data_IF_869838219062
#
_entry.id   IF_869838219062
#
_cell.length_a   1.000
_cell.length_b   1.000
_cell.length_c   1.000
_cell.angle_alpha   90.00
_cell.angle_beta   90.00
_cell.angle_gamma   90.00
#
_symmetry.space_group_name_H-M   'P 1'
#
loop_
_entity.id
_entity.type
_entity.pdbx_description
1 polymer ?
#
# COMPACT_ATOMS: atom_id res chain seq x y z
N UNK A 1 37.17 -6.19 10.97
CA UNK A 1 37.13 -7.96 10.96
C UNK A 1 35.03 -8.50 10.28
N UNK A 2 34.49 -8.32 9.24
CA UNK A 2 33.24 -8.51 8.89
C UNK A 2 32.72 -10.23 10.05
N UNK A 3 31.78 -9.83 10.07
CA UNK A 3 31.61 -11.25 10.94
C UNK A 3 31.49 -11.26 12.42
N UNK A 4 31.70 -10.08 13.08
CA UNK A 4 32.07 -10.34 14.53
C UNK A 4 31.32 -9.71 15.12
N UNK A 5 30.26 -9.87 15.86
CA UNK A 5 28.90 -9.12 16.46
C UNK A 5 28.30 -10.02 17.53
N UNK A 6 27.69 -9.59 18.45
CA UNK A 6 27.20 -7.90 18.35
C UNK A 6 28.22 -6.99 19.15
N UNK A 7 29.11 -5.87 18.65
CA UNK A 7 29.84 -5.27 19.28
C UNK A 7 29.47 -4.16 19.90
N UNK A 8 30.37 -3.36 20.42
CA UNK A 8 29.69 -2.11 21.70
C UNK A 8 30.51 -0.80 21.64
N UNK A 9 30.06 0.01 20.83
CA UNK A 9 31.45 1.44 20.43
C UNK A 9 30.81 2.13 21.52
N UNK A 10 32.22 2.65 22.08
CA UNK A 10 32.47 3.66 23.11
C UNK A 10 32.92 5.08 22.48
N UNK A 11 31.96 6.41 22.17
CA UNK A 11 32.30 7.56 21.87
C UNK A 11 32.82 8.45 23.28
N UNK A 12 33.40 9.02 23.30
CA UNK A 12 34.05 9.71 24.19
C UNK A 12 34.37 11.25 23.81
N UNK A 13 33.63 12.08 24.04
CA UNK A 13 33.88 13.85 23.98
C UNK A 13 34.11 14.59 25.13
N UNK A 14 34.97 14.79 25.71
CA UNK A 14 35.43 15.41 26.83
C UNK A 14 34.54 14.43 27.97
N UNK A 15 34.29 15.17 29.08
CA UNK A 15 33.31 14.38 30.18
C UNK A 15 32.27 13.44 29.92
N UNK A 16 31.53 13.77 28.66
CA UNK A 16 30.63 12.74 27.68
C UNK A 16 30.89 11.40 27.55
N UNK A 17 30.32 10.43 27.49
CA UNK A 17 30.14 9.09 27.12
C UNK A 17 29.04 8.67 26.63
N UNK A 18 28.96 8.51 24.60
CA UNK A 18 27.99 7.52 25.16
C UNK A 18 27.91 5.95 24.39
N UNK A 19 27.47 5.20 24.67
CA UNK A 19 28.10 3.34 24.31
C UNK A 19 26.73 3.24 23.01
N UNK A 20 27.06 2.88 21.68
CA UNK A 20 25.84 2.01 21.01
C UNK A 20 26.48 0.87 21.46
N UNK A 21 25.54 -0.26 21.32
CA UNK A 21 25.42 -1.24 22.01
C UNK A 21 24.51 -2.70 20.88
N UNK A 22 25.08 -3.68 20.43
CA UNK A 22 24.21 -4.51 19.25
C UNK A 22 24.72 -3.97 17.80
N UNK A 23 26.10 -3.54 17.65
CA UNK A 23 26.57 -2.97 16.37
C UNK A 23 27.17 -4.34 16.03
N UNK A 24 26.52 -4.89 14.10
CA UNK A 24 26.98 -5.58 13.61
C UNK A 24 27.92 -4.82 12.63
N UNK A 25 29.07 -5.48 12.08
CA UNK A 25 30.18 -5.64 11.23
C UNK A 25 30.03 -6.20 10.05
N UNK A 26 29.34 -5.67 8.66
CA UNK A 26 28.66 -6.31 7.50
C UNK A 26 28.80 -5.61 6.33
N UNK A 27 27.93 -5.92 5.78
CA UNK A 27 27.55 -5.31 4.06
C UNK A 27 26.40 -4.27 4.21
N UNK A 28 26.54 -3.51 3.91
CA UNK A 28 24.76 -2.53 3.81
C UNK A 28 24.16 -2.13 2.04
N UNK A 29 23.36 -2.39 1.84
CA UNK A 29 22.90 -2.28 0.87
C UNK A 29 21.43 -1.03 0.60
N UNK A 30 21.61 -0.47 0.17
CA UNK A 30 20.59 0.25 -0.48
C UNK A 30 19.30 -0.21 -1.42
N UNK A 31 18.34 -0.37 -0.95
CA UNK A 31 17.26 -0.77 -1.64
C UNK A 31 16.11 0.51 -2.28
N UNK A 32 16.50 1.03 -3.41
CA UNK A 32 15.52 2.29 -3.75
C UNK A 32 15.18 1.51 -5.42
N UNK A 33 14.08 2.89 -5.46
CA UNK A 33 13.20 2.35 -6.82
C UNK A 33 11.87 3.01 -6.54
N UNK A 34 11.14 2.62 -7.10
CA UNK A 34 9.37 2.74 -7.18
C UNK A 34 8.49 1.02 -6.99
N UNK A 35 7.38 1.53 -6.91
CA UNK A 35 6.32 0.20 -7.06
C UNK A 35 7.11 -1.26 -6.67
N UNK A 36 7.45 -1.89 -7.38
CA UNK A 36 8.19 -3.12 -7.06
C UNK A 36 9.34 -3.33 -6.10
N UNK A 37 10.31 -1.57 -6.05
CA UNK A 37 10.94 -2.26 -4.61
C UNK A 37 10.20 -2.17 -3.21
N UNK A 38 9.07 -1.21 -3.41
CA UNK A 38 8.34 -1.01 -2.22
C UNK A 38 7.65 -2.07 -2.02
N UNK A 39 7.07 -3.34 -3.00
CA UNK A 39 6.01 -4.24 -2.08
C UNK A 39 6.85 -4.70 -0.99
N UNK A 40 5.67 -5.07 -0.01
CA UNK A 40 6.27 -5.67 1.48
C UNK A 40 6.22 -7.07 1.11
N UNK A 41 6.86 -7.84 2.07
CA UNK A 41 6.62 -9.12 1.96
C UNK A 41 5.39 -9.68 2.46
N UNK A 42 4.59 -8.99 3.11
CA UNK A 42 3.31 -9.26 3.42
C UNK A 42 2.35 -9.16 2.20
N UNK A 43 2.57 -8.84 1.18
CA UNK A 43 1.75 -8.23 0.09
C UNK A 43 2.16 -9.60 -0.65
N UNK A 44 2.67 -10.38 -1.00
CA UNK A 44 3.13 -11.80 -1.47
C UNK A 44 2.19 -13.03 -1.34
N UNK A 45 2.35 -13.49 -2.37
CA UNK A 45 1.06 -14.85 -2.39
C UNK A 45 1.70 -15.82 -0.76
N UNK A 46 2.89 -16.08 -0.33
CA UNK A 46 3.50 -16.88 0.56
C UNK A 46 3.97 -15.94 1.88
N UNK A 47 3.47 -14.54 1.76
CA UNK A 47 4.09 -13.18 2.42
C UNK A 47 3.86 -13.80 3.61
N UNK A 48 2.75 -14.55 4.48
CA UNK A 48 2.45 -14.91 5.83
C UNK A 48 3.14 -15.86 6.05
N UNK A 49 3.39 -16.93 5.34
CA UNK A 49 4.82 -18.19 5.93
C UNK A 49 6.28 -17.44 5.78
N UNK A 50 5.87 -16.41 4.74
CA UNK A 50 7.68 -16.06 5.35
C UNK A 50 7.72 -15.17 6.23
N UNK A 51 6.88 -14.48 6.34
CA UNK A 51 6.93 -13.73 7.94
C UNK A 51 6.92 -14.65 9.03
N UNK A 52 6.26 -15.31 9.23
CA UNK A 52 6.83 -16.28 9.95
C UNK A 52 7.65 -16.92 10.31
N UNK A 53 8.56 -17.78 9.57
CA UNK A 53 9.71 -18.05 8.83
C UNK A 53 10.65 -17.56 9.66
N UNK A 54 10.79 -15.66 9.02
CA UNK A 54 11.50 -14.74 9.34
C UNK A 54 12.54 -14.61 10.83
N UNK A 55 13.41 -15.24 10.88
CA UNK A 55 14.13 -14.76 12.05
C UNK A 55 15.59 -15.23 11.50
N UNK A 56 16.36 -13.48 11.29
CA UNK A 56 17.67 -13.24 10.49
C UNK A 56 18.34 -12.07 11.28
N UNK A 57 18.80 -12.83 12.72
CA UNK A 57 19.40 -11.71 13.42
C UNK A 57 20.39 -11.08 12.99
N UNK A 58 21.02 -10.96 11.87
CA UNK A 58 22.06 -10.95 11.13
C UNK A 58 21.83 -9.97 10.01
N UNK A 59 20.80 -9.98 9.72
CA UNK A 59 20.04 -8.92 8.73
C UNK A 59 19.08 -8.10 9.58
N UNK A 60 19.68 -6.31 9.13
CA UNK A 60 19.40 -5.60 9.61
C UNK A 60 18.27 -4.98 8.94
N UNK A 61 16.90 -4.22 9.30
CA UNK A 61 16.66 -3.33 8.30
C UNK A 61 16.54 -1.98 8.74
N UNK A 62 16.34 -1.66 7.98
CA UNK A 62 15.89 0.40 7.93
C UNK A 62 15.33 0.75 6.84
N UNK A 63 13.67 1.70 7.26
CA UNK A 63 13.22 2.46 6.29
C UNK A 63 13.26 3.68 6.24
N UNK A 64 13.88 3.87 4.85
CA UNK A 64 13.59 5.91 5.27
C UNK A 64 12.64 6.15 5.12
N UNK A 65 11.51 6.84 6.09
CA UNK A 65 9.90 7.17 6.04
C UNK A 65 9.49 8.55 4.46
N UNK A 66 8.76 8.03 4.42
CA UNK A 66 8.47 8.73 2.68
C UNK A 66 7.87 10.31 3.27
N UNK A 67 9.20 11.06 2.83
CA UNK A 67 9.44 12.53 3.17
C UNK A 67 9.60 13.05 1.33
N UNK A 68 8.71 14.01 1.02
CA UNK A 68 9.28 14.76 -0.09
C UNK A 68 10.19 15.76 0.54
N UNK A 69 10.94 16.33 -0.40
CA UNK A 69 12.12 17.53 0.39
C UNK A 69 12.41 18.18 -0.89
N UNK A 70 12.55 19.14 -1.52
CA UNK A 70 13.09 20.47 -2.34
C UNK A 70 14.25 20.24 -2.54
N UNK A 71 15.10 20.05 -1.50
CA UNK A 71 16.39 20.50 -1.32
C UNK A 71 17.42 18.99 -0.33
N UNK A 72 18.36 18.30 -0.41
CA UNK A 72 18.75 16.80 0.43
C UNK A 72 18.79 17.24 1.43
N UNK A 73 18.64 16.81 3.13
CA UNK A 73 18.39 16.63 4.05
C UNK A 73 19.33 15.68 4.53
N UNK A 74 20.08 16.34 5.25
CA UNK A 74 21.48 16.22 6.71
C UNK A 74 20.86 14.40 7.08
N UNK A 75 20.00 14.43 7.32
CA UNK A 75 19.35 13.35 8.72
C UNK A 75 18.22 12.81 8.21
N UNK A 76 17.65 11.60 8.60
CA UNK A 76 16.61 11.10 8.97
C UNK A 76 16.11 10.36 9.82
N UNK A 77 14.77 10.25 10.51
CA UNK A 77 14.19 9.82 11.10
C UNK A 77 14.03 8.38 11.20
N UNK A 78 14.59 7.00 12.05
CA UNK A 78 14.42 6.09 11.65
C UNK A 78 15.31 5.35 12.90
N UNK A 79 15.10 3.85 12.47
CA UNK A 79 15.84 2.74 13.70
C UNK A 79 16.42 2.10 12.88
N UNK A 80 17.51 0.97 12.66
CA UNK A 80 17.43 -0.34 12.65
C UNK A 80 17.51 -1.44 13.30
N UNK A 81 16.24 -2.18 12.92
CA UNK A 81 15.57 -3.16 13.19
C UNK A 81 15.98 -4.50 12.92
N UNK A 82 16.35 -5.70 14.18
CA UNK A 82 16.56 -7.15 13.83
C UNK A 82 15.22 -7.55 12.67
N UNK A 83 15.68 -8.16 11.36
CA UNK A 83 14.73 -8.75 10.47
C UNK A 83 13.95 -9.96 11.69
N UNK A 84 13.03 -9.83 11.61
CA UNK A 84 12.11 -10.87 12.81
C UNK A 84 10.68 -11.13 12.18
N UNK A 85 10.05 -11.86 12.59
CA UNK A 85 8.20 -11.99 12.42
C UNK A 85 7.75 -10.40 12.18
N UNK A 86 7.77 -9.64 13.29
CA UNK A 86 7.44 -8.26 13.80
C UNK A 86 7.70 -7.28 13.19
N UNK A 87 8.77 -7.69 12.41
CA UNK A 87 9.60 -6.31 11.35
C UNK A 87 9.12 -6.34 10.34
N UNK A 88 10.29 -7.40 9.57
CA UNK A 88 9.85 -7.69 8.32
C UNK A 88 8.27 -7.61 7.25
N UNK A 89 7.39 -7.92 7.92
CA UNK A 89 6.19 -7.82 6.92
C UNK A 89 5.82 -6.53 6.36
N UNK A 90 5.79 -5.68 6.42
CA UNK A 90 5.81 -4.39 5.88
C UNK A 90 7.13 -3.80 4.88
N UNK A 91 8.35 -4.55 5.06
CA UNK A 91 9.40 -4.33 4.60
C UNK A 91 9.72 -4.69 3.09
N UNK A 92 10.30 -3.82 2.20
CA UNK A 92 10.41 -4.48 0.83
C UNK A 92 10.35 -6.04 0.67
N UNK A 93 10.00 -6.51 -0.38
CA UNK A 93 10.08 -8.05 -0.31
C UNK A 93 10.99 -8.30 -1.48
N UNK A 94 12.02 -7.51 -1.98
CA UNK A 94 12.54 -7.68 -3.33
C UNK A 94 13.92 -7.16 -2.18
N UNK A 95 14.25 -6.28 -1.18
CA UNK A 95 15.64 -5.71 -0.57
C UNK A 95 15.51 -7.19 0.54
N UNK A 96 14.51 -7.94 0.90
CA UNK A 96 14.37 -8.78 2.30
C UNK A 96 15.00 -10.38 1.31
N UNK A 97 14.61 -10.53 0.36
CA UNK A 97 14.83 -11.58 -0.45
C UNK A 97 16.33 -11.62 -1.29
N UNK A 98 16.70 -10.64 -1.47
CA UNK A 98 18.01 -10.57 -1.75
C UNK A 98 19.52 -10.56 -0.50
N UNK A 99 18.52 -9.63 0.15
CA UNK A 99 19.28 -9.77 1.93
C UNK A 99 19.83 -10.70 2.49
N UNK A 100 18.58 -12.06 2.45
CA UNK A 100 18.70 -13.04 2.94
C UNK A 100 19.36 -14.00 2.24
N UNK A 101 19.34 -14.32 0.47
CA UNK A 101 20.07 -14.76 0.21
C UNK A 101 21.78 -14.44 -0.31
N UNK A 102 22.01 -13.36 -0.27
CA UNK A 102 23.51 -12.83 0.30
C UNK A 102 24.10 -13.10 1.50
N UNK A 103 22.93 -12.96 2.73
CA UNK A 103 23.22 -13.25 3.93
C UNK A 103 23.79 -15.04 4.50
N UNK A 104 23.05 -15.78 3.54
CA UNK A 104 23.33 -17.08 3.65
C UNK A 104 24.81 -17.66 2.81
N UNK A 105 24.75 -16.56 1.49
CA UNK A 105 26.15 -17.09 0.82
C UNK A 105 27.40 -16.65 0.90
N UNK A 106 27.45 -15.22 1.50
CA UNK A 106 28.97 -14.88 2.38
C UNK A 106 28.74 -14.74 3.71
N UNK A 107 27.95 -15.40 4.55
CA UNK A 107 27.95 -15.23 5.79
C UNK A 107 28.77 -14.28 6.66
N UNK A 108 28.11 -12.76 6.42
CA UNK A 108 28.45 -11.98 7.03
C UNK A 108 27.17 -11.14 7.37
N UNK A 109 27.42 -10.42 8.40
CA UNK A 109 25.52 -9.32 8.53
C UNK A 109 25.27 -8.43 7.31
N UNK A 110 23.86 -8.58 7.28
CA UNK A 110 23.43 -7.64 6.21
C UNK A 110 22.82 -6.55 6.47
N UNK A 111 22.87 -5.41 5.99
CA UNK A 111 22.00 -4.02 6.51
C UNK A 111 21.37 -3.56 5.40
N UNK A 112 20.48 -3.42 5.44
CA UNK A 112 19.03 -3.19 3.86
C UNK A 112 18.38 -1.93 4.80
N UNK A 113 18.94 -1.18 3.65
CA UNK A 113 17.66 0.41 3.55
C UNK A 113 16.89 0.51 2.87
N UNK A 114 15.63 0.40 3.10
CA UNK A 114 14.48 0.92 1.88
C UNK A 114 14.38 2.32 2.10
N UNK A 115 14.33 2.65 0.91
CA UNK A 115 14.09 4.38 0.51
C UNK A 115 13.31 3.86 -1.21
N UNK A 116 11.72 3.48 -0.89
CA UNK A 116 11.30 3.38 -2.51
C UNK A 116 10.40 4.09 -1.99
N UNK A 117 9.30 4.34 -2.89
CA UNK A 117 7.91 5.13 -3.56
C UNK A 117 7.39 5.15 -4.59
N UNK A 118 6.19 3.84 -4.48
CA UNK A 118 5.54 3.89 -5.88
C UNK A 118 5.34 4.91 -6.66
N UNK A 119 5.17 4.88 -7.76
CA UNK A 119 4.51 5.69 -8.49
C UNK A 119 5.41 7.40 -8.92
N UNK A 120 6.33 7.01 -8.64
CA UNK A 120 7.76 8.05 -8.50
C UNK A 120 8.61 7.88 -9.88
N UNK A 121 8.88 8.95 -10.85
CA UNK A 121 9.37 9.28 -11.63
C UNK A 121 10.71 9.09 -11.24
N UNK A 122 12.05 8.99 -12.78
CA UNK A 122 13.27 8.90 -11.92
C UNK A 122 13.77 10.35 -11.37
N UNK A 123 13.24 11.29 -12.45
CA UNK A 123 13.76 12.88 -12.17
C UNK A 123 13.23 12.87 -10.01
N UNK A 124 12.57 12.05 -9.79
CA UNK A 124 12.48 12.46 -8.40
C UNK A 124 13.15 11.87 -7.47
N UNK A 125 14.38 11.27 -7.90
CA UNK A 125 15.16 10.75 -7.26
C UNK A 125 16.72 10.90 -7.97
N UNK A 126 16.94 11.83 -8.64
CA UNK A 126 17.57 12.64 -9.67
C UNK A 126 18.36 13.72 -8.61
N UNK A 127 19.49 14.12 -8.48
CA UNK A 127 19.89 15.35 -7.67
C UNK A 127 19.81 16.53 -8.07
N UNK A 128 19.15 17.67 -8.03
CA UNK A 128 18.71 18.79 -8.64
C UNK A 128 20.13 19.56 -9.57
N UNK A 129 21.26 19.27 -9.23
CA UNK A 129 22.37 19.80 -9.61
C UNK A 129 22.34 19.16 -11.30
N UNK A 130 22.16 17.65 -11.52
CA UNK A 130 22.19 16.69 -12.62
C UNK A 130 20.94 16.90 -13.39
N UNK A 131 19.89 16.82 -13.16
CA UNK A 131 18.58 17.07 -13.86
C UNK A 131 18.77 18.92 -14.26
N UNK A 132 18.98 19.80 -13.60
CA UNK A 132 18.65 20.98 -13.93
C UNK A 132 20.00 21.47 -15.34
N UNK A 133 21.00 20.30 -15.74
CA UNK A 133 21.65 20.11 -16.80
C UNK A 133 21.12 20.06 -18.28
N UNK A 134 19.53 18.86 -17.75
CA UNK A 134 18.98 18.34 -18.69
C UNK A 134 18.38 19.36 -19.48
N UNK A 135 18.63 19.45 -20.95
CA UNK A 135 17.27 20.65 -21.95
C UNK A 135 16.47 20.55 -21.37
N UNK A 136 15.13 21.85 -21.28
CA UNK A 136 14.02 22.06 -20.62
C UNK A 136 13.44 21.64 -19.32
N UNK A 137 14.74 21.35 -18.49
CA UNK A 137 14.15 20.88 -17.12
C UNK A 137 14.70 21.89 -16.30
N UNK A 138 14.74 22.91 -16.14
CA UNK A 138 15.26 23.99 -15.66
C UNK A 138 13.51 24.82 -15.12
N UNK A 139 13.23 25.13 -16.66
CA UNK A 139 11.90 25.68 -16.35
C UNK A 139 10.75 24.69 -15.48
N UNK A 140 11.03 23.34 -15.84
CA UNK A 140 10.03 22.20 -15.06
C UNK A 140 10.26 22.27 -13.05
N UNK A 141 11.67 22.69 -13.35
CA UNK A 141 12.15 22.36 -11.86
C UNK A 141 11.53 23.68 -10.96
N UNK A 142 11.73 24.75 -12.02
CA UNK A 142 11.14 26.16 -11.10
C UNK A 142 9.69 26.41 -10.80
N UNK A 143 8.73 25.21 -12.01
CA UNK A 143 7.42 25.01 -11.84
C UNK A 143 6.76 24.24 -10.58
N UNK A 144 7.89 23.55 -9.73
CA UNK A 144 7.96 22.44 -9.09
C UNK A 144 8.06 22.92 -7.87
N UNK A 145 9.20 23.83 -8.09
CA UNK A 145 9.52 24.34 -6.96
C UNK A 145 8.50 25.49 -6.14
N UNK A 146 8.01 26.50 -6.99
CA UNK A 146 7.12 26.93 -6.85
C UNK A 146 5.54 26.70 -6.42
N UNK A 147 5.51 25.96 -7.04
CA UNK A 147 4.11 24.61 -6.37
C UNK A 147 4.51 24.08 -5.10
N UNK A 148 5.63 23.75 -4.93
CA UNK A 148 6.19 23.32 -3.82
C UNK A 148 6.02 23.68 -2.36
N UNK A 149 6.02 24.89 -2.54
CA UNK A 149 5.96 26.34 -1.26
C UNK A 149 4.86 27.37 -1.48
N UNK A 150 3.72 26.92 -2.72
CA UNK A 150 2.45 27.24 -2.67
C UNK A 150 1.66 26.98 -1.65
N UNK A 151 0.96 28.04 -0.89
CA UNK A 151 0.35 27.58 0.50
C UNK A 151 -1.15 27.27 0.07
N UNK A 152 -1.33 27.51 -0.94
CA UNK A 152 -3.04 27.17 -1.55
C UNK A 152 -3.02 25.96 -2.18
N UNK A 153 -1.37 25.30 -2.35
CA UNK A 153 -1.73 23.97 -3.13
C UNK A 153 -1.30 22.88 -2.08
N UNK A 154 -0.40 23.43 -0.92
CA UNK A 154 -0.41 22.75 0.21
C UNK A 154 -1.78 22.55 1.05
N UNK A 155 -2.20 23.53 1.11
CA UNK A 155 -3.84 23.62 1.55
C UNK A 155 -4.22 22.24 0.77
N UNK A 156 -4.48 22.22 -0.59
CA UNK A 156 -5.22 21.22 -1.44
C UNK A 156 -5.08 19.95 -1.30
N UNK A 157 -3.47 20.13 -1.12
CA UNK A 157 -2.76 18.65 -0.54
C UNK A 157 -3.37 18.37 0.93
N UNK A 158 -3.47 18.79 1.94
CA UNK A 158 -3.76 18.42 2.94
C UNK A 158 -5.11 18.14 3.28
N UNK A 159 -6.18 19.01 2.51
CA UNK A 159 -7.28 18.74 2.19
C UNK A 159 -7.85 17.35 1.74
N UNK A 160 -7.25 17.22 0.50
CA UNK A 160 -8.08 16.34 -0.43
C UNK A 160 -6.86 14.74 0.53
N UNK A 161 -6.03 14.61 1.23
CA UNK A 161 -5.42 14.05 2.20
C UNK A 161 -6.65 13.53 3.54
N UNK A 162 -6.99 14.58 4.01
CA UNK A 162 -7.73 13.88 4.96
C UNK A 162 -9.04 14.03 4.81
N UNK A 163 -9.48 14.20 3.45
CA UNK A 163 -10.70 13.62 2.81
C UNK A 163 -10.53 12.45 2.42
N UNK A 164 -9.66 12.15 1.62
CA UNK A 164 -9.36 10.27 1.32
C UNK A 164 -9.35 9.80 2.73
N UNK A 165 -8.33 10.09 3.69
CA UNK A 165 -8.75 9.51 5.18
C UNK A 165 -9.80 9.56 5.48
N UNK A 166 -10.31 10.37 5.89
CA UNK A 166 -11.59 10.31 5.96
C UNK A 166 -12.48 8.84 5.41
N UNK A 167 -12.54 9.38 4.04
CA UNK A 167 -13.34 7.83 3.18
C UNK A 167 -12.19 6.54 3.46
N UNK A 168 -11.23 6.53 3.39
CA UNK A 168 -10.71 5.31 3.74
C UNK A 168 -11.25 4.98 5.30
N UNK A 169 -11.06 5.82 6.25
CA UNK A 169 -12.05 4.89 8.10
C UNK A 169 -13.07 5.13 7.95
N UNK A 170 -13.93 5.63 6.63
CA UNK A 170 -15.35 4.99 6.68
C UNK A 170 -15.48 3.88 7.13
N UNK A 171 -16.49 3.89 8.41
CA UNK A 171 -16.69 2.53 8.54
C UNK A 171 -18.04 1.65 7.63
N UNK A 172 -17.57 0.50 7.47
CA UNK A 172 -18.71 -0.33 6.90
C UNK A 172 -19.71 -0.29 7.16
N UNK A 173 -20.58 0.27 8.60
CA UNK A 173 -21.58 0.22 9.18
C UNK A 173 -21.97 1.65 9.23
N UNK A 174 -21.73 2.83 8.53
CA UNK A 174 -22.18 4.37 8.59
C UNK A 174 -23.43 4.40 7.72
N UNK A 175 -24.36 5.23 7.92
CA UNK A 175 -25.50 5.60 7.57
C UNK A 175 -25.48 5.56 5.93
N UNK A 176 -24.66 6.33 5.38
CA UNK A 176 -24.56 5.97 3.51
C UNK A 176 -23.88 4.70 3.45
N UNK A 177 -23.67 3.78 4.12
CA UNK A 177 -23.11 2.23 3.31
C UNK A 177 -25.08 1.60 3.45
N UNK A 178 -25.52 1.90 4.94
CA UNK A 178 -26.90 1.15 5.55
C UNK A 178 -27.58 1.22 3.90
N UNK A 179 -27.78 2.87 3.93
CA UNK A 179 -28.34 3.47 2.54
C UNK A 179 -28.02 2.91 1.39
N UNK A 180 -26.85 2.88 1.25
CA UNK A 180 -26.32 2.47 -0.22
C UNK A 180 -26.68 0.77 -0.44
N UNK A 181 -26.23 0.09 0.75
CA UNK A 181 -26.04 -1.19 0.17
C UNK A 181 -27.70 -2.28 0.50
N UNK A 182 -28.62 -1.47 0.75
CA UNK A 182 -29.85 -2.09 1.42
C UNK A 182 -30.68 -2.47 -0.07
N UNK A 183 -31.01 -3.20 0.41
CA UNK A 183 -32.18 -4.34 -0.81
C UNK A 183 -33.11 -3.43 -1.44
N UNK A 184 -33.71 -2.42 -0.62
CA UNK A 184 -34.98 -1.52 -1.62
C UNK A 184 -34.45 0.24 -1.82
N UNK A 185 -33.28 -0.29 -2.35
CA UNK A 185 -32.44 0.92 -2.67
C UNK A 185 -33.01 1.27 -4.55
N UNK A 186 -33.51 2.42 -4.78
CA UNK A 186 -33.71 3.04 -5.99
C UNK A 186 -31.70 3.57 -6.90
N UNK A 187 -31.79 2.54 -7.94
CA UNK A 187 -31.13 2.43 -8.32
C UNK A 187 -31.63 2.68 -9.73
N UNK A 188 -32.48 3.69 -10.10
CA UNK A 188 -32.90 4.09 -11.61
C UNK A 188 -32.30 4.72 -12.22
N UNK A 189 -31.86 6.10 -11.42
CA UNK A 189 -30.99 6.87 -11.90
C UNK A 189 -29.14 6.67 -12.27
N UNK A 190 -29.24 4.91 -11.91
CA UNK A 190 -27.72 4.69 -11.59
C UNK A 190 -27.19 4.49 -12.85
N UNK A 191 -26.13 4.89 -13.51
CA UNK A 191 -25.11 4.30 -14.76
C UNK A 191 -25.06 2.98 -14.93
N UNK A 192 -24.97 1.94 -16.14
CA UNK A 192 -24.36 1.25 -16.36
C UNK A 192 -23.15 0.78 -16.64
N UNK A 193 -22.10 0.24 -15.94
CA UNK A 193 -20.97 0.09 -16.68
C UNK A 193 -20.17 -1.56 -16.87
N UNK A 194 -19.78 -1.97 -17.63
CA UNK A 194 -19.10 -3.03 -18.20
C UNK A 194 -17.98 -2.96 -17.05
N UNK A 195 -17.53 -4.24 -16.71
CA UNK A 195 -16.48 -4.62 -15.88
C UNK A 195 -16.38 -6.53 -16.20
N UNK A 196 -15.13 -6.50 -16.16
CA UNK A 196 -14.29 -5.78 -15.52
C UNK A 196 -13.55 -4.62 -16.96
N UNK A 197 -13.32 -3.74 -16.13
CA UNK A 197 -12.41 -2.57 -17.08
C UNK A 197 -12.12 -1.64 -16.46
N UNK A 198 -11.22 -0.76 -17.23
CA UNK A 198 -10.38 0.29 -15.91
C UNK A 198 -11.61 1.39 -16.30
N UNK A 199 -11.83 2.49 -15.35
CA UNK A 199 -12.60 3.32 -14.87
C UNK A 199 -12.67 4.64 -15.79
N UNK A 200 -11.46 5.06 -16.23
CA UNK A 200 -11.61 5.92 -17.53
C UNK A 200 -11.85 5.67 -18.97
N UNK A 201 -11.76 4.12 -18.85
CA UNK A 201 -12.35 3.78 -19.97
C UNK A 201 -14.06 3.46 -20.41
N UNK A 202 -14.94 3.53 -19.11
CA UNK A 202 -16.03 3.40 -18.49
C UNK A 202 -16.65 4.19 -18.31
N UNK A 203 -16.03 5.37 -18.65
CA UNK A 203 -16.97 6.89 -18.60
C UNK A 203 -16.39 7.53 -17.25
N UNK A 204 -15.59 7.72 -16.51
CA UNK A 204 -15.10 7.91 -15.45
C UNK A 204 -13.77 8.55 -15.46
N UNK A 205 -13.12 8.93 -16.50
CA UNK A 205 -11.55 9.76 -16.38
C UNK A 205 -11.82 10.85 -15.41
N UNK A 206 -10.06 11.05 -15.26
CA UNK A 206 -9.79 11.44 -14.00
C UNK A 206 -10.90 11.57 -12.59
N UNK A 207 -11.61 10.25 -12.29
CA UNK A 207 -12.09 10.16 -11.20
C UNK A 207 -11.60 9.84 -9.81
N UNK A 208 -11.69 10.78 -8.49
CA UNK A 208 -11.05 10.22 -7.61
C UNK A 208 -12.31 10.20 -6.41
N UNK A 209 -11.84 9.11 -5.81
CA UNK A 209 -13.76 8.91 -4.39
C UNK A 209 -13.89 7.63 -4.42
N UNK A 210 -15.20 7.78 -3.95
CA UNK A 210 -15.92 6.81 -3.72
C UNK A 210 -17.33 6.22 -5.06
N UNK A 211 -16.86 4.99 -5.61
CA UNK A 211 -18.12 4.42 -6.10
C UNK A 211 -18.27 3.05 -5.73
N UNK A 212 -19.67 3.20 -6.41
CA UNK A 212 -21.19 2.28 -5.21
C UNK A 212 -20.74 1.06 -6.91
N UNK A 213 -20.79 0.15 -6.74
CA UNK A 213 -21.44 -1.16 -7.72
C UNK A 213 -22.87 -1.83 -7.17
N UNK A 214 -23.56 -2.08 -8.01
CA UNK A 214 -24.93 -3.01 -7.42
C UNK A 214 -25.09 -3.79 -8.54
N UNK A 215 -25.09 -5.17 -8.75
CA UNK A 215 -25.49 -6.49 -9.30
C UNK A 215 -27.08 -6.98 -8.43
N UNK A 216 -28.04 -6.86 -9.18
CA UNK A 216 -28.73 -8.55 -8.89
C UNK A 216 -28.26 -9.14 -9.82
N UNK A 217 -28.52 -10.53 -8.77
CA UNK A 217 -27.81 -11.89 -9.15
C UNK A 217 -29.65 -12.86 -9.03
N UNK A 218 -29.61 -13.74 -9.85
CA UNK A 218 -30.79 -14.98 -9.68
C UNK A 218 -30.11 -16.48 -8.82
N UNK A 219 -30.30 -16.25 -7.79
CA UNK A 219 -29.63 -17.77 -7.16
C UNK A 219 -30.68 -18.77 -7.61
N UNK A 220 -30.25 -20.31 -7.90
CA UNK A 220 -31.11 -21.27 -7.94
C UNK A 220 -31.60 -21.73 -7.12
N UNK A 221 -32.77 -22.27 -6.86
CA UNK A 221 -33.64 -22.59 -5.73
C UNK A 221 -33.10 -23.38 -4.53
N UNK A 222 -31.91 -24.92 -5.57
CA UNK A 222 -31.19 -25.48 -5.20
C UNK A 222 -29.87 -24.63 -4.04
N UNK A 223 -29.53 -23.81 -4.19
CA UNK A 223 -28.64 -22.93 -3.49
C UNK A 223 -28.96 -22.23 -2.34
N UNK A 224 -30.15 -21.95 -2.61
CA UNK A 224 -31.33 -21.13 -0.93
C UNK A 224 -30.31 -21.93 -0.25
N UNK A 225 -30.10 -21.51 1.01
CA UNK A 225 -29.90 -21.93 2.20
C UNK A 225 -28.49 -22.33 2.53
N UNK A 226 -27.54 -22.17 1.44
CA UNK A 226 -26.56 -22.96 1.01
C UNK A 226 -25.70 -22.01 1.50
N UNK A 227 -24.24 -22.05 2.49
CA UNK A 227 -22.97 -21.21 1.98
C UNK A 227 -22.40 -21.09 0.77
N UNK A 228 -22.25 -19.94 0.09
CA UNK A 228 -21.76 -19.54 -0.81
C UNK A 228 -20.48 -18.27 -0.93
N UNK A 229 -19.67 -18.96 -2.07
CA UNK A 229 -18.54 -18.07 -1.81
C UNK A 229 -18.55 -17.32 -3.12
N UNK A 230 -18.06 -16.01 -2.92
CA UNK A 230 -18.05 -14.49 -3.94
C UNK A 230 -16.63 -14.41 -4.18
N UNK A 231 -16.54 -14.61 -5.77
CA UNK A 231 -15.24 -14.37 -6.48
C UNK A 231 -15.55 -13.05 -7.12
N UNK A 232 -14.29 -12.02 -6.61
CA UNK A 232 -14.39 -10.52 -6.87
C UNK A 232 -13.27 -10.26 -8.59
N UNK A 233 -12.41 -11.25 -8.33
CA UNK A 233 -10.95 -10.73 -8.62
C UNK A 233 -10.37 -9.60 -8.33
N UNK A 234 -9.77 -9.49 -8.64
CA UNK A 234 -8.72 -8.32 -8.12
C UNK A 234 -9.60 -6.95 -8.63
N UNK A 235 -9.51 -5.81 -7.25
CA UNK A 235 -9.95 -4.82 -7.36
C UNK A 235 -8.89 -4.04 -7.13
N UNK A 236 -8.40 -3.00 -8.05
CA UNK A 236 -6.92 -2.53 -7.68
C UNK A 236 -7.02 -1.04 -6.56
N UNK A 237 -8.41 -0.85 -5.80
CA UNK A 237 -8.10 -0.15 -4.51
C UNK A 237 -8.85 -0.97 -3.26
N UNK A 238 -8.87 -0.07 -2.42
CA UNK A 238 -10.07 -0.88 -1.39
C UNK A 238 -11.38 -0.91 -1.55
N UNK A 239 -11.93 -2.00 -1.11
CA UNK A 239 -13.26 -2.30 -1.50
C UNK A 239 -13.90 -2.74 -0.04
N UNK A 240 -15.43 -2.64 -0.10
CA UNK A 240 -16.04 -3.42 1.03
C UNK A 240 -17.25 -3.67 0.23
N UNK A 241 -17.84 -5.02 0.45
CA UNK A 241 -18.48 -6.17 0.17
C UNK A 241 -19.80 -6.48 0.77
N UNK A 242 -21.35 -6.04 0.30
CA UNK A 242 -22.42 -6.79 0.85
C UNK A 242 -23.30 -7.67 -0.06
N UNK A 243 -23.69 -8.35 0.65
CA UNK A 243 -24.75 -9.09 -0.02
C UNK A 243 -26.10 -8.89 1.01
N UNK A 244 -27.20 -8.85 -0.15
CA UNK A 244 -28.69 -9.08 0.66
C UNK A 244 -28.26 -7.68 1.86
N UNK A 245 -27.55 -6.53 1.56
CA UNK A 245 -27.67 -5.51 2.61
C UNK A 245 -26.57 -5.76 3.74
N UNK A 246 -25.84 -6.88 3.79
CA UNK A 246 -25.23 -7.59 4.76
C UNK A 246 -23.78 -7.21 4.36
N UNK A 247 -22.86 -6.83 5.58
CA UNK A 247 -21.32 -6.91 4.73
C UNK A 247 -20.80 -8.21 4.89
N UNK A 248 -20.42 -8.60 3.91
CA UNK A 248 -19.39 -10.10 3.39
C UNK A 248 -18.47 -9.99 3.60
N UNK A 249 -17.41 -9.02 2.96
CA UNK A 249 -16.05 -8.63 3.29
C UNK A 249 -15.85 -7.33 2.76
N UNK A 250 -14.11 -7.39 3.06
CA UNK A 250 -13.51 -6.14 2.67
C UNK A 250 -12.00 -6.05 2.63
N UNK A 251 -11.67 -5.71 1.72
CA UNK A 251 -9.98 -5.28 1.52
C UNK A 251 -9.98 -4.30 1.14
N UNK A 252 -8.73 -3.58 2.32
CA UNK A 252 -7.31 -2.31 2.44
C UNK A 252 -6.96 -2.45 1.40
N UNK A 253 -6.89 -1.08 0.92
CA UNK A 253 -6.58 -0.61 -0.27
C UNK A 253 -4.53 -1.27 -0.40
N UNK A 254 -3.42 -1.30 0.26
CA UNK A 254 -2.56 -2.06 0.31
C UNK A 254 -2.55 -3.39 -0.14
N UNK A 255 -3.99 -3.71 -0.23
CA UNK A 255 -4.26 -5.64 -0.64
C UNK A 255 -4.66 -5.33 -2.12
N UNK A 256 -4.61 -4.12 -2.66
CA UNK A 256 -4.91 -4.33 -3.62
C UNK A 256 -4.72 -5.25 -5.27
N UNK A 257 -3.62 -6.17 -5.16
CA UNK A 257 -3.03 -6.94 -5.82
C UNK A 257 -4.08 -8.51 -5.56
N UNK A 258 -4.46 -8.50 -4.01
CA UNK A 258 -4.95 -9.99 -3.66
C UNK A 258 -6.23 -9.99 -4.41
N UNK A 259 -7.04 -11.33 -4.88
CA UNK A 259 -8.07 -11.83 -5.58
C UNK A 259 -9.54 -11.43 -3.87
N UNK A 260 -10.55 -11.15 -4.53
CA UNK A 260 -11.73 -10.33 -3.55
C UNK A 260 -12.72 -12.37 -3.35
N UNK A 261 -12.25 -13.05 -2.46
CA UNK A 261 -12.84 -14.03 -2.50
C UNK A 261 -13.71 -13.81 -0.94
N UNK A 262 -15.18 -13.53 -1.21
CA UNK A 262 -15.63 -13.77 0.33
C UNK A 262 -16.72 -14.63 0.35
N UNK A 263 -16.45 -15.13 1.94
CA UNK A 263 -18.37 -16.19 2.31
C UNK A 263 -19.48 -15.61 2.48
N UNK A 264 -19.83 -16.21 1.81
CA UNK A 264 -21.66 -15.42 1.91
C UNK A 264 -22.28 -16.52 3.01
N UNK A 265 -22.89 -16.17 4.28
CA UNK A 265 -23.21 -17.75 4.79
C UNK A 265 -24.66 -17.87 4.50
N UNK A 266 -25.44 -18.57 4.51
CA UNK A 266 -26.24 -19.86 4.13
C UNK A 266 -27.11 -18.84 4.71
N UNK A 267 -27.47 -18.00 5.28
CA UNK A 267 -28.55 -17.00 6.17
C UNK A 267 -29.02 -15.77 5.23
N UNK A 268 -28.05 -15.80 4.16
CA UNK A 268 -28.33 -14.33 3.40
C UNK A 268 -28.49 -14.84 2.06
N UNK A 269 -28.30 -16.53 1.83
CA UNK A 269 -28.47 -16.73 0.40
C UNK A 269 -30.21 -16.94 0.03
N UNK A 270 -30.84 -16.47 -1.01
CA UNK A 270 -32.24 -16.88 -0.93
C UNK A 270 -32.54 -17.39 -2.00
N UNK A 271 -33.66 -18.07 -2.53
CA UNK A 271 -34.17 -18.40 -4.10
C UNK A 271 -34.48 -16.87 -5.49
N UNK A 272 -33.94 -17.10 -6.11
CA UNK A 272 -34.37 -16.15 -6.90
C UNK A 272 -33.12 -14.88 -6.88
N UNK A 273 -33.68 -13.31 -6.57
CA UNK A 273 -32.83 -12.33 -6.50
C UNK A 273 -32.32 -11.81 -5.27
N UNK A 274 -30.96 -11.87 -6.08
CA UNK A 274 -30.41 -11.47 -4.17
C UNK A 274 -29.29 -10.59 -5.08
N UNK A 275 -28.75 -9.01 -4.18
CA UNK A 275 -28.09 -8.17 -4.57
C UNK A 275 -26.37 -8.37 -4.02
N UNK A 276 -25.64 -7.69 -4.54
CA UNK A 276 -24.38 -7.44 -4.20
C UNK A 276 -24.07 -6.33 -4.55
N UNK A 277 -23.65 -5.50 -3.60
CA UNK A 277 -23.13 -4.33 -3.83
C UNK A 277 -22.05 -4.52 -3.04
N UNK A 278 -21.48 -3.52 -3.92
CA UNK A 278 -19.41 -2.77 -3.67
C UNK A 278 -19.32 -1.81 -3.65
N UNK A 279 -18.50 -0.74 -2.71
CA UNK A 279 -18.44 0.01 -2.37
C UNK A 279 -16.63 0.00 -2.65
N UNK A 280 -16.14 1.01 -3.67
CA UNK A 280 -14.87 0.65 -4.42
C UNK A 280 -14.09 2.76 -4.00
N UNK A 281 -13.34 2.43 -3.10
CA UNK A 281 -12.35 3.79 -3.11
C UNK A 281 -11.18 4.11 -3.59
N UNK A 282 -11.11 5.03 -4.68
CA UNK A 282 -10.23 5.12 -5.63
C UNK A 282 -9.33 6.35 -5.20
N UNK A 283 -8.17 6.03 -4.70
CA UNK A 283 -7.26 7.29 -4.75
C UNK A 283 -6.04 7.61 -5.68
N UNK A 284 -6.12 6.63 -6.33
CA UNK A 284 -4.98 6.66 -7.29
C UNK A 284 -5.75 6.94 -9.18
N UNK A 285 -5.43 7.43 -10.04
CA UNK A 285 -5.60 8.03 -10.97
C UNK A 285 -6.72 6.47 -11.82
N UNK A 286 -7.75 6.45 -12.24
CA UNK A 286 -8.30 5.64 -13.14
C UNK A 286 -8.00 4.27 -12.94
N UNK A 287 -8.12 3.73 -12.08
CA UNK A 287 -8.30 2.08 -11.81
C UNK A 287 -9.46 1.78 -11.49
N UNK A 288 -9.81 0.75 -12.18
CA UNK A 288 -11.04 0.03 -12.29
C UNK A 288 -11.31 -1.12 -11.31
N UNK A 289 -12.56 -2.12 -11.55
CA UNK A 289 -12.43 -3.34 -11.07
C UNK A 289 -11.83 -3.93 -12.25
N UNK A 290 -10.93 -4.69 -12.26
CA UNK A 290 -9.58 -5.67 -13.10
C UNK A 290 -10.44 -7.14 -13.19
#
# INVERSE_FOLDING_TARGET
>A
ESGKGPLTMTVKAGDETIQLTDILVGEVWLCSGQSNMEWSVRGFADGEAEIKAANHPNIRLFTVPNKTAIDPQDDVVGQWQACSPETIGDFSAVGYYFGRELNERINVPIGLINSAVGGTIIEAWTRHEEISRLPGMTKRIAEVQDDFYDPLIIQKIARATSSLQALREAKANDELARKMSGPDLDISSWKTMEIPNAWGKAGLPDFRGMVWFRKTIDVPASWAGKNLVLHLDRILEGDVTWFNGQRVGATPVHLYHKPRVYSIPASLVKAGPNTITVRVIDTYRSRGLS
#
